data_IF_919006679644
#
_entry.id   IF_919006679644
#
_cell.length_a   1.000
_cell.length_b   1.000
_cell.length_c   1.000
_cell.angle_alpha   90.00
_cell.angle_beta   90.00
_cell.angle_gamma   90.00
#
_symmetry.space_group_name_H-M   'P 1'
#
loop_
_entity.id
_entity.type
_entity.pdbx_description
1 polymer ?
#
# COMPACT_ATOMS: atom_id res chain seq x y z
N UNK A 1 5.04 -1.86 -17.24
CA UNK A 1 4.90 -0.78 -16.03
C UNK A 1 5.61 0.17 -16.39
N UNK A 2 5.16 1.86 -16.37
CA UNK A 2 6.22 2.46 -17.00
C UNK A 2 6.84 3.28 -15.47
N UNK A 3 8.49 3.33 -15.68
CA UNK A 3 9.13 3.75 -14.58
C UNK A 3 8.72 5.23 -14.43
N UNK A 4 8.52 6.03 -13.01
CA UNK A 4 7.95 7.80 -12.94
C UNK A 4 6.77 8.13 -12.76
N UNK A 5 5.79 6.81 -13.32
CA UNK A 5 4.19 7.02 -13.26
C UNK A 5 4.09 7.08 -12.07
N UNK A 6 2.64 8.46 -11.75
CA UNK A 6 2.18 8.53 -10.63
C UNK A 6 1.06 7.97 -10.62
N UNK A 7 0.26 7.46 -9.31
CA UNK A 7 -0.41 6.33 -9.30
C UNK A 7 -1.08 6.26 -8.09
N UNK A 8 -2.47 6.63 -8.42
CA UNK A 8 -3.43 6.19 -7.75
C UNK A 8 -4.15 4.87 -7.44
N UNK A 9 -3.94 3.74 -6.46
CA UNK A 9 -4.67 2.99 -6.36
C UNK A 9 -5.30 2.29 -5.02
N UNK A 10 -6.21 1.88 -5.20
CA UNK A 10 -6.99 0.81 -4.23
C UNK A 10 -7.35 -0.40 -3.95
N UNK A 11 -6.69 -0.51 -2.51
CA UNK A 11 -6.87 -2.17 -2.33
C UNK A 11 -8.23 -2.83 -1.42
N UNK A 12 -8.96 -3.60 -1.88
CA UNK A 12 -10.40 -3.51 -1.03
C UNK A 12 -10.25 -5.07 -0.47
N UNK A 13 -10.42 -5.60 0.67
CA UNK A 13 -10.14 -6.65 1.61
C UNK A 13 -11.49 -7.83 1.37
N UNK A 14 -10.60 -9.02 1.38
CA UNK A 14 -11.36 -10.30 0.84
C UNK A 14 -13.34 -10.13 1.09
N UNK A 15 -13.81 -9.88 0.35
CA UNK A 15 -15.49 -10.25 0.71
C UNK A 15 -16.28 -9.11 0.89
N UNK A 16 -14.94 -7.55 1.14
CA UNK A 16 -15.32 -6.32 1.94
C UNK A 16 -15.30 -6.24 3.34
N UNK A 17 -14.61 -7.39 4.00
CA UNK A 17 -14.66 -7.63 5.53
C UNK A 17 -13.73 -6.63 6.35
N UNK A 18 -14.34 -6.70 7.70
CA UNK A 18 -13.64 -5.64 8.24
C UNK A 18 -12.34 -6.05 8.96
N UNK A 19 -11.23 -6.50 7.63
CA UNK A 19 -10.24 -6.91 8.27
C UNK A 19 -8.95 -6.27 8.95
N UNK A 20 -9.73 -4.55 8.32
CA UNK A 20 -7.77 -3.77 9.16
C UNK A 20 -9.14 -3.05 10.02
N UNK A 21 -9.02 -3.61 11.47
CA UNK A 21 -9.31 -3.31 12.83
C UNK A 21 -8.50 -1.31 12.90
N UNK A 22 -9.33 -0.57 12.77
CA UNK A 22 -9.05 0.83 13.60
C UNK A 22 -8.46 0.64 15.21
N UNK A 23 -7.35 -0.37 14.63
CA UNK A 23 -6.78 -0.27 16.33
C UNK A 23 -5.37 0.85 16.62
N UNK A 24 -4.57 1.29 17.56
CA UNK A 24 -3.01 1.22 17.17
C UNK A 24 -2.11 0.51 16.98
N UNK A 25 -2.55 -0.91 16.98
CA UNK A 25 -1.50 -2.06 16.42
C UNK A 25 -1.75 -2.30 15.06
N UNK A 26 -2.56 -2.62 14.44
CA UNK A 26 -2.88 -2.63 13.32
C UNK A 26 -2.76 -1.09 12.34
N UNK A 27 -2.81 -0.50 12.80
CA UNK A 27 -2.30 1.23 12.25
C UNK A 27 -1.03 0.89 12.42
N UNK A 28 -0.20 0.49 13.24
CA UNK A 28 1.19 0.45 13.35
C UNK A 28 2.03 -0.62 12.13
N UNK A 29 1.34 -1.80 12.33
CA UNK A 29 1.98 -2.35 11.50
C UNK A 29 1.76 -2.42 10.09
N UNK A 30 0.52 -2.09 10.01
CA UNK A 30 0.43 -1.44 8.39
C UNK A 30 0.97 -0.54 7.77
N UNK A 31 1.14 0.95 8.93
CA UNK A 31 2.47 2.05 8.03
C UNK A 31 4.28 1.49 8.15
N UNK A 32 4.20 0.27 9.18
CA UNK A 32 5.44 0.04 9.16
C UNK A 32 5.84 -0.81 8.13
N UNK A 33 4.71 -1.93 7.45
CA UNK A 33 4.79 -2.76 6.66
C UNK A 33 4.97 -1.70 5.24
N UNK A 34 4.25 -0.69 4.81
CA UNK A 34 4.28 -0.03 3.95
C UNK A 34 5.33 0.95 3.27
N UNK A 35 5.51 1.14 4.70
CA UNK A 35 6.77 2.00 4.71
C UNK A 35 8.30 1.29 4.62
N UNK A 36 8.04 -0.23 4.79
CA UNK A 36 9.26 -0.92 4.41
C UNK A 36 9.33 -1.36 3.10
N UNK A 37 8.41 -1.81 2.77
CA UNK A 37 7.72 -2.75 1.14
C UNK A 37 8.44 -1.55 0.37
N UNK A 38 7.82 0.16 0.21
CA UNK A 38 7.90 0.87 -0.35
C UNK A 38 9.34 1.58 -0.53
N UNK A 39 10.06 1.38 0.93
CA UNK A 39 11.58 1.36 0.14
C UNK A 39 12.15 0.10 -0.39
N UNK A 40 12.02 -1.23 -0.07
CA UNK A 40 12.58 -2.20 -0.70
C UNK A 40 11.97 -2.25 -2.20
N UNK A 41 10.92 -1.75 -3.12
CA UNK A 41 10.42 -1.71 -4.14
C UNK A 41 11.04 -0.44 -4.79
N UNK A 42 11.27 1.06 -4.31
CA UNK A 42 11.79 2.13 -4.53
C UNK A 42 10.43 2.76 -5.12
N UNK A 43 9.39 3.13 -3.96
CA UNK A 43 8.42 3.55 -4.10
C UNK A 43 7.93 4.87 -3.44
N UNK A 44 7.67 5.84 -3.72
CA UNK A 44 7.69 7.50 -3.20
C UNK A 44 6.56 7.52 -2.84
N UNK A 45 5.87 7.50 -1.95
CA UNK A 45 4.73 7.66 -1.02
C UNK A 45 4.38 8.93 -1.04
N UNK A 46 2.98 9.71 -1.51
CA UNK A 46 2.46 10.80 -1.12
C UNK A 46 1.73 10.68 -0.28
N UNK A 47 0.61 9.99 -0.25
CA UNK A 47 -0.64 9.73 0.54
C UNK A 47 -1.24 8.49 1.03
N UNK A 48 -1.66 8.22 1.90
CA UNK A 48 -2.53 6.76 2.51
C UNK A 48 -3.53 7.17 3.52
N UNK A 49 -4.55 6.06 2.62
CA UNK A 49 -5.78 6.76 3.56
C UNK A 49 -6.23 5.43 3.88
N UNK A 50 -5.96 4.71 5.17
CA UNK A 50 -6.16 3.08 6.00
C UNK A 50 -7.94 3.59 6.34
N UNK A 51 -8.50 2.76 5.83
CA UNK A 51 -9.93 2.29 6.15
C UNK A 51 -10.47 1.01 6.59
N UNK A 52 -11.12 0.66 7.25
CA UNK A 52 -11.74 -0.41 7.83
C UNK A 52 -11.71 -1.80 6.86
N UNK A 53 -12.24 -1.61 5.71
CA UNK A 53 -12.53 -2.34 4.57
C UNK A 53 -11.15 -2.25 3.05
N UNK A 54 -10.77 -1.07 2.92
CA UNK A 54 -9.88 -1.06 2.04
C UNK A 54 -8.73 0.07 1.97
N UNK A 55 -8.13 0.52 1.53
CA UNK A 55 -6.99 1.72 1.63
C UNK A 55 -6.23 1.99 0.10
N UNK A 56 -6.25 3.21 0.03
CA UNK A 56 -6.15 4.45 -0.75
C UNK A 56 -4.62 5.02 -0.46
N UNK A 57 -4.19 4.79 -1.86
CA UNK A 57 -2.60 4.32 -2.35
C UNK A 57 -2.26 5.66 -3.26
N UNK A 58 -1.51 6.82 -3.08
CA UNK A 58 -1.20 8.12 -3.89
C UNK A 58 0.78 7.69 -3.53
N UNK A 59 1.21 7.23 -4.66
CA UNK A 59 2.02 7.13 -5.11
C UNK A 59 2.75 7.47 -5.96
N UNK A 60 4.56 7.56 -6.49
CA UNK A 60 5.35 7.18 -8.14
C UNK A 60 6.16 5.96 -8.06
N UNK A 61 5.65 5.39 -9.03
CA UNK A 61 6.63 3.95 -9.06
C UNK A 61 8.15 4.52 -10.03
N UNK A 62 8.91 4.39 -9.14
CA UNK A 62 10.55 5.10 -9.51
C UNK A 62 10.81 3.72 -10.62
N UNK A 63 10.85 3.08 -9.84
CA UNK A 63 11.39 1.69 -10.97
C UNK A 63 10.14 1.03 -12.14
N UNK A 64 9.19 1.45 -11.99
CA UNK A 64 8.53 0.38 -13.12
C UNK A 64 8.30 -0.65 -12.38
N UNK A 65 8.01 -0.81 -10.50
CA UNK A 65 8.01 -2.66 -10.16
C UNK A 65 6.74 -2.32 -8.92
N UNK A 66 5.84 -1.89 -9.29
CA UNK A 66 4.57 -2.05 -8.22
C UNK A 66 3.81 -3.31 -8.36
N UNK A 67 3.64 -4.16 -9.46
CA UNK A 67 3.20 -5.52 -9.33
C UNK A 67 4.02 -6.28 -8.24
N UNK A 68 5.79 -5.98 -8.08
CA UNK A 68 6.27 -7.22 -7.41
C UNK A 68 5.93 -6.04 -5.57
N UNK A 69 5.44 -5.21 -5.68
CA UNK A 69 5.70 -4.91 -4.56
C UNK A 69 3.71 -4.95 -4.25
N UNK A 70 3.26 -4.92 -4.92
CA UNK A 70 1.49 -5.39 -4.20
C UNK A 70 1.37 -6.47 -3.90
N UNK A 71 2.53 -7.31 -4.28
CA UNK A 71 2.29 -9.00 -4.35
C UNK A 71 3.08 -9.57 -2.78
N UNK A 72 4.13 -8.53 -2.83
CA UNK A 72 4.98 -8.41 -1.68
C UNK A 72 4.28 -7.95 -0.42
N UNK A 73 3.42 -7.05 -0.58
CA UNK A 73 3.56 -6.24 0.78
C UNK A 73 1.38 -6.71 1.18
N UNK A 74 1.62 -7.64 0.21
CA UNK A 74 -0.19 -8.59 0.51
C UNK A 74 -0.05 -9.96 0.69
N UNK A 75 1.41 -10.64 0.75
CA UNK A 75 1.14 -11.66 1.53
C UNK A 75 1.21 -12.19 2.73
#
# INVERSE_FOLDING_TARGET
MIPGQLIAADRVSLEHRFMLRPDPQMRELFFFLLGFFARVHGLRIYAVALMSTHYHLLFTDVHGRRGDFFRDFHS
#
